data_IF_068234182006
#
_entry.id   IF_068234182006
#
_cell.length_a   1.000
_cell.length_b   1.000
_cell.length_c   1.000
_cell.angle_alpha   90.00
_cell.angle_beta   90.00
_cell.angle_gamma   90.00
#
_symmetry.space_group_name_H-M   'P 1'
#
loop_
_entity.id
_entity.type
_entity.pdbx_description
1 polymer ?
#
# COMPACT_ATOMS: atom_id res chain seq x y z
N UNK A 1 0.04 -2.39 -6.28
CA UNK A 1 -0.14 -0.96 -5.46
C UNK A 1 0.91 -0.46 -4.24
N UNK A 2 1.05 1.30 -4.43
CA UNK A 2 1.08 1.72 -3.46
C UNK A 2 0.46 2.18 -2.34
N UNK A 3 0.86 1.99 -1.23
CA UNK A 3 0.81 2.26 0.47
C UNK A 3 1.57 2.70 1.08
N UNK A 4 1.15 2.72 2.35
CA UNK A 4 1.83 3.17 3.55
C UNK A 4 2.55 1.78 4.65
N UNK A 5 3.45 1.78 5.09
CA UNK A 5 4.01 0.89 6.16
C UNK A 5 2.90 0.28 7.26
N UNK A 6 2.38 1.60 7.50
CA UNK A 6 1.74 1.72 9.06
C UNK A 6 0.16 1.64 8.29
N UNK A 7 -0.50 1.49 7.09
CA UNK A 7 -1.80 1.62 6.85
C UNK A 7 -2.59 -0.69 6.93
N UNK A 8 -3.30 -0.36 7.92
CA UNK A 8 -3.40 -1.76 8.27
C UNK A 8 -4.12 -2.77 7.22
N UNK A 9 -5.02 -1.87 6.54
CA UNK A 9 -5.99 -2.59 5.36
C UNK A 9 -5.50 -2.98 3.97
N UNK A 10 -5.91 -3.83 3.81
CA UNK A 10 -5.72 -4.49 2.48
C UNK A 10 -6.64 -3.55 1.30
N UNK A 11 -6.22 -2.47 0.65
CA UNK A 11 -6.08 -1.90 -0.37
C UNK A 11 -7.18 -2.31 -1.64
N UNK A 12 -6.96 -4.14 -2.01
CA UNK A 12 -7.61 -4.34 -2.77
C UNK A 12 -9.18 -5.06 -2.62
N UNK A 13 -9.38 -5.33 -1.01
CA UNK A 13 -10.51 -5.72 -0.74
C UNK A 13 -11.39 -5.03 0.46
N UNK A 14 -10.53 -3.70 0.98
CA UNK A 14 -10.79 -3.05 2.03
C UNK A 14 -10.33 -1.57 1.84
N UNK A 15 -10.72 -1.30 0.28
CA UNK A 15 -10.43 -0.06 -0.22
C UNK A 15 -11.27 1.15 1.31
N UNK A 16 -12.45 1.25 0.99
CA UNK A 16 -12.76 2.32 1.92
C UNK A 16 -12.32 2.82 3.47
N UNK A 17 -11.56 1.94 3.88
CA UNK A 17 -10.84 1.55 5.64
C UNK A 17 -9.38 1.91 4.79
N UNK A 18 -8.88 1.57 4.42
CA UNK A 18 -7.32 1.76 3.65
C UNK A 18 -7.46 3.65 3.35
N UNK A 19 -8.36 3.62 2.55
CA UNK A 19 -8.70 5.18 1.94
C UNK A 19 -8.64 5.55 3.27
N UNK A 20 -9.66 5.68 3.91
CA UNK A 20 -10.24 6.62 4.83
C UNK A 20 -8.92 6.71 5.92
N UNK A 21 -8.02 5.59 6.17
CA UNK A 21 -6.96 5.45 7.12
C UNK A 21 -6.17 6.83 6.35
N UNK A 22 -5.52 6.91 4.96
CA UNK A 22 -4.23 7.14 4.41
C UNK A 22 -5.07 8.44 4.36
N UNK A 23 -6.20 8.99 4.11
CA UNK A 23 -6.41 10.30 4.45
C UNK A 23 -6.60 11.06 5.50
N UNK A 24 -6.90 10.22 7.12
CA UNK A 24 -6.96 10.78 8.45
C UNK A 24 -5.56 10.87 9.04
N UNK A 25 -4.52 9.88 8.26
CA UNK A 25 -2.58 10.24 8.36
C UNK A 25 -2.26 11.57 7.52
N UNK A 26 -3.30 12.30 6.79
CA UNK A 26 -2.32 13.06 5.70
C UNK A 26 -1.57 12.55 4.50
N UNK A 27 -1.72 11.24 4.74
CA UNK A 27 -0.70 10.84 3.54
C UNK A 27 -0.94 11.41 1.90
N UNK A 28 -2.38 11.01 1.68
CA UNK A 28 -3.05 10.75 0.68
C UNK A 28 -2.64 10.51 -0.76
N UNK A 29 -2.04 9.24 -0.13
CA UNK A 29 -1.26 8.40 -1.23
C UNK A 29 -1.38 8.35 -2.57
N UNK A 30 -2.71 8.11 -2.85
CA UNK A 30 -3.74 8.38 -4.22
C UNK A 30 -3.01 9.64 -5.02
N UNK A 31 -3.71 10.68 -4.59
CA UNK A 31 -3.33 12.39 -5.00
C UNK A 31 -1.59 12.38 -5.19
N UNK A 32 -0.99 12.05 -4.17
CA UNK A 32 0.37 11.99 -4.17
C UNK A 32 1.00 11.72 -5.56
N UNK A 33 0.21 10.23 -5.74
CA UNK A 33 1.08 9.37 -6.83
C UNK A 33 0.57 10.14 -8.14
N UNK A 34 -0.61 10.50 -8.31
CA UNK A 34 -1.53 11.06 -9.21
C UNK A 34 -0.87 12.43 -9.59
N UNK A 35 -0.09 12.98 -9.00
CA UNK A 35 1.40 14.13 -9.00
C UNK A 35 2.49 13.97 -9.84
N UNK A 36 2.64 13.05 -9.57
CA UNK A 36 4.07 11.88 -10.01
C UNK A 36 4.15 11.38 -11.63
N UNK A 37 2.51 10.90 -11.51
CA UNK A 37 2.23 10.14 -13.00
C UNK A 37 2.45 11.12 -13.91
N UNK A 38 2.93 10.45 -15.05
CA UNK A 38 2.90 11.40 -16.42
C UNK A 38 2.09 10.95 -17.20
N UNK A 39 0.58 11.31 -17.26
CA UNK A 39 -0.38 11.09 -17.77
C UNK A 39 -0.64 11.67 -19.08
N UNK A 40 -1.22 11.17 -20.07
CA UNK A 40 -2.07 11.59 -21.03
C UNK A 40 -2.97 11.32 -21.78
N UNK A 41 -3.84 12.07 -22.26
CA UNK A 41 -5.35 11.54 -23.07
C UNK A 41 -5.00 10.35 -23.89
N UNK A 42 -4.22 10.69 -24.62
CA UNK A 42 -3.42 10.28 -25.85
C UNK A 42 -2.92 8.98 -25.49
N UNK A 43 -2.50 8.34 -24.29
CA UNK A 43 -1.85 7.04 -23.72
C UNK A 43 -2.90 6.04 -23.75
N UNK A 44 -2.44 4.75 -24.26
CA UNK A 44 -3.27 3.37 -24.13
C UNK A 44 -3.27 2.53 -22.80
N UNK A 45 -3.99 1.95 -22.41
CA UNK A 45 -3.99 1.40 -21.03
C UNK A 45 -3.32 0.47 -20.51
N UNK A 46 -1.75 0.21 -21.59
CA UNK A 46 -0.92 -0.35 -21.21
C UNK A 46 0.04 0.64 -20.89
N UNK A 47 -0.01 1.86 -21.77
CA UNK A 47 1.08 3.19 -21.58
C UNK A 47 0.72 3.51 -20.24
N UNK A 48 -0.51 3.83 -19.75
CA UNK A 48 -0.84 4.59 -18.42
C UNK A 48 -0.34 3.22 -17.24
N UNK A 49 -0.77 2.34 -17.82
CA UNK A 49 -0.25 1.38 -16.46
C UNK A 49 1.59 1.19 -16.74
N UNK A 50 2.08 1.67 -17.30
CA UNK A 50 3.68 1.59 -17.18
C UNK A 50 4.14 2.62 -16.10
N UNK A 51 3.13 4.02 -17.18
CA UNK A 51 3.74 5.38 -16.33
C UNK A 51 3.17 5.36 -14.26
N UNK A 52 1.94 4.73 -14.42
CA UNK A 52 2.15 4.62 -12.94
C UNK A 52 2.93 3.89 -12.41
N UNK A 53 3.53 2.54 -12.97
CA UNK A 53 4.29 2.07 -12.66
C UNK A 53 5.67 2.46 -12.27
N UNK A 54 5.62 3.80 -13.75
CA UNK A 54 7.25 4.30 -13.12
C UNK A 54 7.28 5.23 -12.25
N UNK A 55 6.20 5.79 -12.23
CA UNK A 55 5.71 6.89 -11.35
C UNK A 55 5.74 6.16 -9.67
N UNK A 56 5.24 4.79 -9.18
CA UNK A 56 5.49 4.61 -8.31
C UNK A 56 7.09 3.74 -8.13
N UNK A 57 7.42 3.82 -8.87
CA UNK A 57 9.26 3.45 -8.80
C UNK A 57 10.22 4.53 -8.54
N UNK A 58 9.59 5.72 -9.11
CA UNK A 58 9.97 6.89 -8.92
C UNK A 58 10.08 7.55 -6.73
N UNK A 59 8.25 7.16 -6.60
CA UNK A 59 8.32 7.37 -4.91
C UNK A 59 9.24 6.67 -4.23
N UNK A 60 9.19 5.34 -4.63
CA UNK A 60 10.35 4.29 -3.86
C UNK A 60 11.68 4.75 -4.01
N UNK A 61 12.21 4.94 -4.59
CA UNK A 61 13.27 5.15 -4.74
C UNK A 61 13.88 6.90 -4.07
N UNK A 62 13.17 7.86 -4.05
CA UNK A 62 12.97 8.63 -3.78
C UNK A 62 12.25 9.08 -1.66
N UNK A 63 11.99 7.47 -1.32
CA UNK A 63 11.47 6.99 0.06
C UNK A 63 12.51 7.20 1.04
N UNK A 64 12.96 8.35 1.72
CA UNK A 64 14.24 8.44 2.71
C UNK A 64 13.48 8.42 3.71
N UNK A 65 12.17 8.56 4.17
CA UNK A 65 11.53 7.93 5.43
C UNK A 65 10.89 6.74 5.55
N UNK A 66 11.24 5.73 4.55
CA UNK A 66 10.69 4.85 4.12
C UNK A 66 9.58 4.08 4.92
N UNK A 67 8.34 5.25 4.39
CA UNK A 67 7.02 4.83 4.87
C UNK A 67 6.19 4.27 3.59
N UNK A 68 7.13 4.40 2.02
CA UNK A 68 6.31 3.94 1.12
C UNK A 68 6.31 2.75 1.02
N UNK A 69 5.18 1.77 0.73
CA UNK A 69 5.91 0.45 0.08
C UNK A 69 5.13 0.06 -1.14
N UNK A 70 5.37 -0.67 -1.75
CA UNK A 70 4.23 -1.60 -2.45
C UNK A 70 3.78 -2.97 -2.39
N UNK A 71 2.45 -3.41 -2.18
CA UNK A 71 2.10 -4.44 -2.10
C UNK A 71 0.99 -5.22 -3.44
N UNK A 72 0.92 -6.50 -3.51
CA UNK A 72 0.35 -7.17 -4.32
C UNK A 72 -0.43 -7.86 -3.98
N UNK A 73 -1.77 -8.76 -4.45
CA UNK A 73 -3.01 -9.30 -4.26
C UNK A 73 -2.40 -10.84 -3.52
N UNK A 74 -1.15 -11.11 -4.48
CA UNK A 74 -0.30 -12.27 -4.16
C UNK A 74 0.58 -12.27 -2.68
N UNK A 75 1.03 -10.51 -2.16
CA UNK A 75 2.54 -10.54 -1.23
C UNK A 75 1.00 -9.56 0.01
N UNK A 76 0.26 -9.54 0.00
CA UNK A 76 -0.13 -8.72 0.85
C UNK A 76 -0.72 -9.70 2.03
N UNK A 77 -0.68 -10.13 3.00
CA UNK A 77 -1.06 -10.29 4.28
C UNK A 77 -1.97 -9.51 5.23
N UNK A 78 -2.82 -10.01 5.16
CA UNK A 78 -3.58 -9.43 6.66
C UNK A 78 -3.55 -9.75 7.65
N UNK A 79 -2.67 -8.49 8.05
CA UNK A 79 -1.92 -8.59 9.96
C UNK A 79 -3.63 -8.71 10.58
N UNK A 80 -4.88 -8.13 10.26
CA UNK A 80 -5.53 -8.47 11.09
C UNK A 80 -6.11 -9.51 11.55
N UNK A 81 -5.69 -11.03 10.84
CA UNK A 81 -5.84 -12.22 11.40
C UNK A 81 -4.40 -12.66 11.68
N UNK A 82 -3.37 -11.92 12.22
CA UNK A 82 -2.46 -12.64 13.09
C UNK A 82 -2.72 -12.13 14.85
N UNK A 83 -3.88 -12.96 15.24
CA UNK A 83 -4.08 -13.25 16.66
C UNK A 83 -4.00 -14.45 17.15
N UNK A 84 -2.69 -15.32 16.59
CA UNK A 84 -3.15 -16.89 17.41
C UNK A 84 -1.34 -16.76 18.16
N UNK A 85 -1.87 -16.04 19.46
CA UNK A 85 -0.55 -16.29 20.67
C UNK A 85 -0.73 -17.64 20.52
N UNK A 86 0.88 -18.05 20.61
CA UNK A 86 1.55 -19.23 21.29
C UNK A 86 0.99 -19.76 22.74
N UNK A 87 -0.32 -20.47 22.41
CA UNK A 87 -0.56 -21.49 23.96
C UNK A 87 0.77 -21.47 24.81
N UNK A 88 1.52 -21.09 25.54
CA UNK A 88 2.32 -21.39 26.50
C UNK A 88 1.48 -22.81 27.43
N UNK A 89 1.66 -24.07 26.80
CA UNK A 89 1.30 -24.73 27.90
C UNK A 89 2.10 -24.73 29.19
N UNK A 90 1.88 -24.54 30.39
CA UNK A 90 2.60 -24.55 31.72
C UNK A 90 2.64 -25.91 31.87
N UNK A 91 3.63 -26.57 31.79
CA UNK A 91 4.04 -27.75 32.45
C UNK A 91 3.86 -27.91 34.32
N UNK A 92 2.55 -27.96 34.84
CA UNK A 92 2.50 -28.22 35.97
C UNK A 92 3.56 -29.47 36.60
N UNK A 93 4.38 -29.05 36.90
CA UNK A 93 5.22 -30.28 37.94
C UNK A 93 4.23 -30.83 39.14
#
# INVERSE_FOLDING_TARGET
MLTTLDNPFNPFVQWDQWFAFDMRQGYNTCAYLARIVKTSHELSEVEEALAINQAIQEILELNSLGIYIVVTRKTFTDRSKTTSFPTVEIRRE
#
